data_IF_571612569732
#
_entry.id   IF_571612569732
#
_cell.length_a   1.000
_cell.length_b   1.000
_cell.length_c   1.000
_cell.angle_alpha   90.00
_cell.angle_beta   90.00
_cell.angle_gamma   90.00
#
_symmetry.space_group_name_H-M   'P 1'
#
loop_
_entity.id
_entity.type
_entity.pdbx_description
1 polymer ?
#
# COMPACT_ATOMS: atom_id res chain seq x y z
N UNK A 1 11.90 38.16 -20.69
CA UNK A 1 10.43 36.48 -20.82
C UNK A 1 11.37 36.26 -22.12
N UNK A 2 10.76 34.87 -22.62
CA UNK A 2 11.01 34.81 -24.12
C UNK A 2 9.99 33.92 -24.65
N UNK A 3 9.85 33.75 -25.36
CA UNK A 3 8.32 33.20 -26.36
C UNK A 3 9.24 31.79 -27.09
N UNK A 4 8.87 30.56 -26.69
CA UNK A 4 8.45 29.07 -27.32
C UNK A 4 8.10 28.88 -27.69
N UNK A 5 7.46 28.34 -28.68
CA UNK A 5 6.15 27.94 -28.97
C UNK A 5 5.10 28.63 -28.72
N UNK A 6 4.40 30.03 -29.28
CA UNK A 6 3.88 30.75 -28.37
C UNK A 6 3.51 31.13 -27.47
N UNK A 7 4.27 29.83 -26.46
CA UNK A 7 4.20 30.46 -24.58
C UNK A 7 4.82 31.33 -24.18
N UNK A 8 4.48 32.19 -23.26
CA UNK A 8 5.47 33.55 -22.82
C UNK A 8 6.12 32.63 -21.55
N UNK A 9 7.58 32.62 -21.89
CA UNK A 9 8.22 32.08 -20.30
C UNK A 9 8.81 33.19 -19.71
N UNK A 10 8.72 33.06 -18.65
CA UNK A 10 9.86 33.93 -17.74
C UNK A 10 10.64 33.28 -17.08
N UNK A 11 11.99 33.87 -17.34
CA UNK A 11 13.02 33.49 -17.44
C UNK A 11 13.62 33.81 -16.39
N UNK A 12 14.62 32.87 -14.74
CA UNK A 12 14.49 33.07 -14.02
C UNK A 12 16.60 33.23 -14.47
N UNK A 13 17.35 34.34 -14.49
CA UNK A 13 18.76 34.45 -14.51
C UNK A 13 19.15 34.48 -12.72
N UNK A 14 20.35 33.90 -12.75
CA UNK A 14 20.47 33.66 -11.13
C UNK A 14 21.58 34.96 -10.95
N UNK A 15 22.30 35.34 -11.87
CA UNK A 15 23.14 36.52 -11.80
C UNK A 15 22.20 37.87 -11.52
N UNK A 16 21.00 38.21 -11.82
CA UNK A 16 20.10 39.28 -12.14
C UNK A 16 19.02 39.31 -11.50
N UNK A 17 18.45 38.00 -11.22
CA UNK A 17 17.19 37.96 -11.01
C UNK A 17 16.79 37.68 -9.43
N UNK A 18 16.03 38.02 -8.91
CA UNK A 18 15.29 37.90 -7.68
C UNK A 18 13.87 37.15 -7.50
N UNK A 19 13.86 36.27 -6.41
CA UNK A 19 12.13 35.87 -6.06
C UNK A 19 12.44 35.84 -4.58
N UNK A 20 10.37 36.27 -4.23
CA UNK A 20 10.15 35.75 -3.14
C UNK A 20 9.35 34.91 -3.12
N UNK A 21 8.88 33.95 -2.01
CA UNK A 21 7.74 33.01 -2.10
C UNK A 21 6.75 33.17 -0.58
N UNK A 22 5.73 33.45 -1.06
CA UNK A 22 4.76 34.08 0.45
C UNK A 22 3.48 32.78 0.30
N UNK A 23 2.90 33.08 1.21
CA UNK A 23 1.77 31.98 1.72
C UNK A 23 0.92 32.42 0.96
N UNK A 24 -0.33 31.94 0.36
CA UNK A 24 -1.29 32.02 -0.89
C UNK A 24 -2.54 32.38 -0.13
N UNK A 25 -3.52 31.88 -0.70
CA UNK A 25 -5.11 32.25 -0.51
C UNK A 25 -5.31 32.69 1.48
N UNK A 26 -4.62 31.81 2.11
CA UNK A 26 -4.69 31.15 3.58
C UNK A 26 -3.45 32.08 4.42
N UNK A 27 -2.68 32.85 3.79
CA UNK A 27 -1.40 33.66 4.43
C UNK A 27 -1.94 34.85 5.48
N UNK A 28 -1.69 34.92 6.40
CA UNK A 28 -1.97 35.86 7.21
C UNK A 28 -1.01 36.95 7.64
N UNK A 29 0.45 36.49 7.26
CA UNK A 29 1.61 37.85 7.20
C UNK A 29 2.05 37.78 5.68
N UNK A 30 2.57 38.86 5.50
CA UNK A 30 3.38 39.59 4.52
C UNK A 30 5.03 39.06 4.12
N UNK A 31 5.56 38.02 4.87
CA UNK A 31 6.91 37.78 5.40
C UNK A 31 7.19 36.49 4.37
N UNK A 32 7.90 36.66 3.62
CA UNK A 32 8.20 35.79 2.65
C UNK A 32 8.69 34.43 2.92
N UNK A 33 8.13 33.26 3.12
CA UNK A 33 9.23 31.77 3.73
C UNK A 33 9.86 31.65 3.31
N UNK A 34 10.09 32.21 2.25
CA UNK A 34 11.39 31.46 0.91
C UNK A 34 12.12 33.24 0.21
N UNK A 35 13.48 33.43 0.19
CA UNK A 35 13.53 34.87 -0.89
C UNK A 35 15.24 34.22 -1.54
N UNK A 36 15.34 35.20 -2.91
CA UNK A 36 16.61 35.22 -3.12
C UNK A 36 17.45 36.31 -2.22
N UNK A 37 18.79 36.03 -2.01
CA UNK A 37 19.44 36.88 -1.57
C UNK A 37 19.73 37.82 -1.76
N UNK A 38 19.28 38.41 -3.33
CA UNK A 38 18.93 40.40 -3.61
C UNK A 38 17.75 40.40 -3.69
N UNK A 39 16.99 39.26 -2.77
CA UNK A 39 15.36 40.18 -2.70
C UNK A 39 15.16 41.42 -1.86
N UNK A 40 14.70 42.81 -2.03
CA UNK A 40 14.32 43.73 -1.38
C UNK A 40 12.78 43.80 -1.51
N UNK A 41 12.29 43.45 0.18
CA UNK A 41 10.90 44.06 0.26
C UNK A 41 10.46 45.33 0.00
N UNK A 42 9.47 45.99 -0.36
CA UNK A 42 8.83 47.02 -0.60
C UNK A 42 7.81 46.89 0.02
N UNK A 43 7.33 48.34 0.65
CA UNK A 43 6.12 48.26 1.64
C UNK A 43 4.81 48.09 0.54
N UNK A 44 4.88 48.83 -0.61
CA UNK A 44 4.06 48.65 -1.60
C UNK A 44 3.93 47.04 -2.01
N UNK A 45 5.09 46.12 -1.93
CA UNK A 45 4.35 44.48 -1.79
C UNK A 45 3.48 44.07 -1.40
N UNK A 46 3.28 44.43 -0.29
CA UNK A 46 2.35 44.00 0.53
C UNK A 46 0.90 44.50 0.03
N UNK A 47 0.30 45.37 -0.48
CA UNK A 47 -0.62 45.74 -1.33
C UNK A 47 -1.05 44.84 -2.57
N UNK A 48 0.06 44.45 -2.93
CA UNK A 48 0.20 43.58 -4.22
C UNK A 48 0.25 42.52 -4.10
N UNK A 49 0.53 41.74 -2.55
CA UNK A 49 0.24 40.25 -2.06
C UNK A 49 -1.00 40.15 -1.83
N UNK A 50 -1.84 41.13 -1.10
CA UNK A 50 -3.03 41.17 -0.67
C UNK A 50 -4.43 41.36 -1.43
N UNK A 51 -3.97 41.61 -2.90
CA UNK A 51 -4.66 41.63 -3.70
C UNK A 51 -4.63 40.35 -4.57
N UNK A 52 -2.96 39.83 -4.89
CA UNK A 52 -3.37 38.72 -5.35
C UNK A 52 -4.09 37.37 -4.92
N UNK A 53 -3.71 37.96 -2.83
CA UNK A 53 -4.68 36.79 -2.08
C UNK A 53 -5.54 36.86 -2.28
N UNK A 54 -6.56 37.95 -2.37
CA UNK A 54 -8.24 38.13 -2.75
C UNK A 54 -8.67 37.76 -3.87
N UNK A 55 -8.10 37.88 -5.46
CA UNK A 55 -7.79 37.44 -6.31
C UNK A 55 -7.94 36.01 -6.25
N UNK A 56 -7.21 35.11 -5.79
CA UNK A 56 -6.82 34.02 -5.82
C UNK A 56 -8.15 33.16 -5.07
N UNK A 57 -8.30 33.97 -3.99
CA UNK A 57 -9.93 33.45 -2.71
C UNK A 57 -10.82 33.17 -3.77
N UNK A 58 -10.91 34.59 -4.56
CA UNK A 58 -11.97 35.21 -5.14
C UNK A 58 -12.59 34.01 -7.13
N UNK A 59 -10.82 33.88 -7.45
CA UNK A 59 -10.53 33.10 -8.68
C UNK A 59 -10.97 31.64 -8.32
N UNK A 60 -11.72 30.89 -9.45
CA UNK A 60 -11.82 29.66 -9.92
C UNK A 60 -10.23 29.10 -10.27
N UNK A 61 -10.11 30.14 -10.98
CA UNK A 61 -8.56 29.92 -12.38
C UNK A 61 -7.81 29.98 -11.45
N UNK A 62 -6.80 28.95 -10.77
CA UNK A 62 -6.27 28.14 -11.62
C UNK A 62 -5.86 26.84 -10.68
N UNK A 63 -6.80 26.00 -11.25
CA UNK A 63 -6.25 24.21 -11.06
C UNK A 63 -6.83 24.03 -12.73
N UNK A 64 -5.77 24.17 -13.60
CA UNK A 64 -5.27 22.93 -14.64
C UNK A 64 -5.79 22.02 -14.01
N UNK A 65 -6.84 21.15 -14.32
CA UNK A 65 -7.14 20.34 -13.49
C UNK A 65 -6.12 19.43 -13.52
N UNK A 66 -5.17 18.98 -12.50
CA UNK A 66 -4.14 18.41 -12.40
C UNK A 66 -4.41 17.41 -12.14
N UNK A 67 -5.20 16.10 -12.70
CA UNK A 67 -5.67 14.77 -12.42
C UNK A 67 -4.59 14.09 -11.00
N UNK A 68 -5.27 14.15 -10.09
CA UNK A 68 -5.03 13.18 -8.98
C UNK A 68 -5.48 12.19 -8.64
N UNK A 69 -4.65 11.26 -8.86
CA UNK A 69 -5.11 9.58 -9.10
C UNK A 69 -5.35 9.21 -7.31
N UNK A 70 -5.80 8.20 -7.21
CA UNK A 70 -5.65 7.24 -5.88
C UNK A 70 -4.55 6.32 -6.20
N UNK A 71 -4.48 5.52 -5.13
CA UNK A 71 -3.61 4.81 -4.80
C UNK A 71 -4.20 3.15 -5.62
N UNK A 72 -5.36 3.11 -5.75
CA UNK A 72 -6.23 2.39 -6.51
C UNK A 72 -5.79 2.67 -7.81
N UNK A 73 -5.02 3.67 -8.67
CA UNK A 73 -4.93 3.47 -9.94
C UNK A 73 -3.71 3.77 -10.02
N UNK A 74 -2.55 3.23 -9.29
CA UNK A 74 -1.12 3.19 -9.93
C UNK A 74 -0.69 2.35 -10.67
N UNK A 75 0.02 2.85 -11.17
CA UNK A 75 1.23 1.57 -12.40
C UNK A 75 2.45 1.59 -12.52
N UNK A 76 3.16 0.65 -12.95
CA UNK A 76 4.77 1.08 -13.46
C UNK A 76 4.85 1.75 -14.17
N UNK A 77 4.19 2.46 -14.93
CA UNK A 77 4.74 3.41 -16.32
C UNK A 77 4.80 4.50 -16.27
N UNK A 78 3.32 4.88 -15.67
CA UNK A 78 3.73 6.60 -15.22
C UNK A 78 3.90 7.16 -14.06
N UNK A 79 4.19 8.66 -14.40
CA UNK A 79 4.31 8.81 -12.85
C UNK A 79 2.91 9.83 -13.13
N UNK A 80 2.67 9.27 -11.74
CA UNK A 80 1.19 9.82 -10.52
C UNK A 80 1.49 10.95 -9.70
N UNK A 81 0.27 12.21 -9.75
CA UNK A 81 0.13 12.93 -8.84
C UNK A 81 -1.02 12.45 -8.29
N UNK A 82 -0.69 12.41 -6.70
CA UNK A 82 -1.43 12.15 -5.33
C UNK A 82 -1.41 12.69 -4.57
N UNK A 83 -2.58 12.56 -3.77
CA UNK A 83 -2.91 13.12 -2.40
C UNK A 83 -2.94 12.01 -1.46
N UNK A 84 -2.52 12.59 -0.52
CA UNK A 84 -1.79 11.13 0.96
C UNK A 84 -1.62 11.97 2.02
N UNK A 85 -2.15 11.29 3.07
CA UNK A 85 -1.62 11.61 4.36
C UNK A 85 -0.28 10.87 4.96
N UNK A 86 0.55 11.98 5.65
CA UNK A 86 1.94 10.87 5.78
C UNK A 86 1.89 10.79 7.30
N UNK A 87 1.58 8.94 7.19
CA UNK A 87 1.45 8.26 8.55
C UNK A 87 2.91 8.03 8.89
N UNK A 88 3.48 7.89 8.86
CA UNK A 88 5.37 7.57 9.20
C UNK A 88 5.99 8.09 8.01
N UNK A 89 7.49 8.62 9.17
CA UNK A 89 8.70 8.95 8.71
C UNK A 89 9.63 7.70 9.50
N UNK A 90 10.30 7.22 8.86
CA UNK A 90 11.85 6.34 9.52
C UNK A 90 13.09 6.32 8.53
N UNK A 91 14.05 6.05 9.45
CA UNK A 91 15.50 5.85 8.60
C UNK A 91 15.35 4.10 8.83
N UNK A 92 15.58 3.55 7.55
CA UNK A 92 15.76 2.21 7.34
C UNK A 92 17.42 1.13 6.87
N UNK A 93 18.56 2.69 6.52
CA UNK A 93 19.77 2.27 7.12
C UNK A 93 20.34 3.39 6.74
N UNK A 94 21.32 3.76 6.40
CA UNK A 94 22.48 4.73 6.97
C UNK A 94 22.21 5.59 5.90
N UNK A 95 21.88 6.91 5.79
CA UNK A 95 21.18 8.09 4.81
C UNK A 95 20.30 6.83 3.78
N UNK A 96 19.24 6.21 4.83
CA UNK A 96 18.18 5.60 2.77
C UNK A 96 16.63 5.96 5.15
N UNK A 97 16.05 7.06 3.63
CA UNK A 97 14.64 6.94 4.95
C UNK A 97 13.48 6.37 4.20
N UNK A 98 12.30 6.00 4.98
CA UNK A 98 11.24 5.52 4.24
C UNK A 98 10.36 6.04 4.83
N UNK A 99 9.24 6.68 4.09
CA UNK A 99 7.79 7.30 4.12
C UNK A 99 6.47 6.38 3.80
N UNK A 100 5.94 6.57 4.70
CA UNK A 100 4.24 5.91 4.69
C UNK A 100 3.50 6.89 4.47
N UNK A 101 3.07 6.39 2.83
CA UNK A 101 1.77 7.42 2.59
C UNK A 101 0.62 6.81 2.46
N UNK A 102 -0.81 7.39 2.43
CA UNK A 102 -2.00 6.81 2.53
C UNK A 102 -3.18 7.39 2.09
N UNK A 103 -4.17 6.99 1.40
CA UNK A 103 -5.30 7.96 0.80
C UNK A 103 -6.60 6.91 0.95
N UNK A 104 -6.60 5.78 1.53
CA UNK A 104 -7.69 4.54 1.71
C UNK A 104 -7.97 4.53 0.97
N UNK A 105 -7.70 4.11 -0.58
CA UNK A 105 -7.93 2.70 -1.65
C UNK A 105 -6.54 2.09 -1.77
N UNK A 106 -7.17 1.10 -2.19
CA UNK A 106 -6.53 -0.45 -2.31
C UNK A 106 -5.71 -0.28 -3.60
N UNK A 107 -4.48 -1.00 -3.56
CA UNK A 107 -3.56 -0.60 -4.98
C UNK A 107 -3.87 -1.86 -5.18
N UNK A 108 -3.52 -1.63 -6.71
CA UNK A 108 -4.15 -3.21 -7.57
C UNK A 108 -2.67 -4.54 -7.49
N UNK A 109 -3.78 -5.37 -7.00
CA UNK A 109 -2.83 -6.69 -7.00
C UNK A 109 -1.90 -6.84 -8.34
N UNK A 110 -0.49 -7.45 -7.84
CA UNK A 110 0.35 -7.92 -9.12
C UNK A 110 0.92 -9.41 -9.32
N UNK A 111 1.27 -9.19 -10.15
CA UNK A 111 1.61 -10.67 -10.39
C UNK A 111 2.84 -10.96 -9.73
N UNK A 112 2.76 -12.31 -9.32
CA UNK A 112 4.34 -12.52 -9.05
C UNK A 112 5.01 -13.74 -9.36
N UNK A 113 5.93 -12.93 -9.97
CA UNK A 113 7.50 -13.82 -11.00
C UNK A 113 8.00 -14.38 -10.58
N UNK A 114 8.20 -14.96 -8.82
CA UNK A 114 8.82 -15.57 -8.24
C UNK A 114 8.32 -16.94 -8.64
N UNK A 115 9.19 -17.52 -8.54
CA UNK A 115 8.91 -19.35 -8.95
C UNK A 115 8.87 -19.96 -7.60
N UNK A 116 8.18 -21.19 -7.08
CA UNK A 116 7.48 -21.36 -6.40
C UNK A 116 9.00 -22.48 -5.40
N UNK A 117 9.89 -22.92 -6.08
CA UNK A 117 10.73 -23.08 -5.56
C UNK A 117 11.96 -22.49 -5.01
N UNK A 118 11.90 -21.74 -5.38
CA UNK A 118 12.22 -20.43 -4.45
C UNK A 118 12.20 -20.37 -3.50
N UNK A 119 10.85 -20.31 -3.01
CA UNK A 119 10.47 -20.20 -1.22
C UNK A 119 11.27 -20.58 -0.78
N UNK A 120 11.70 -22.05 -0.64
CA UNK A 120 13.13 -22.16 0.49
C UNK A 120 14.15 -21.50 0.84
N UNK A 121 14.41 -21.09 -0.48
CA UNK A 121 15.67 -20.29 -0.01
C UNK A 121 15.63 -18.94 -0.07
N UNK A 122 14.61 -18.38 -0.32
CA UNK A 122 14.84 -16.74 -1.15
C UNK A 122 13.00 -16.66 -0.49
N UNK A 123 12.24 -16.79 0.42
CA UNK A 123 11.12 -15.86 0.68
C UNK A 123 10.36 -14.80 0.25
N UNK A 124 9.56 -15.19 -0.24
CA UNK A 124 8.54 -13.70 -0.68
C UNK A 124 8.41 -12.91 0.90
N UNK A 125 9.11 -11.23 0.76
CA UNK A 125 9.73 -10.28 1.83
C UNK A 125 7.84 -10.06 2.53
N UNK A 126 7.86 -10.06 3.60
CA UNK A 126 6.58 -9.74 3.85
C UNK A 126 6.38 -7.79 4.14
N UNK A 127 7.24 -7.39 4.19
CA UNK A 127 6.96 -5.94 4.52
C UNK A 127 8.30 -5.55 3.73
N UNK A 128 8.75 -4.13 3.07
CA UNK A 128 9.69 -3.59 2.04
C UNK A 128 10.37 -2.48 3.04
N UNK A 129 10.11 -2.28 4.22
CA UNK A 129 10.79 -2.16 5.32
C UNK A 129 12.15 -2.98 5.41
N UNK A 130 13.56 -3.07 6.12
CA UNK A 130 14.02 -4.15 6.64
C UNK A 130 13.91 -4.56 7.71
N UNK A 131 13.29 -3.40 9.18
CA UNK A 131 13.28 -4.11 10.10
C UNK A 131 11.90 -3.99 10.05
N UNK A 132 11.06 -5.06 10.69
CA UNK A 132 9.44 -4.53 11.12
C UNK A 132 9.42 -3.42 11.96
N UNK A 133 8.14 -2.74 11.73
CA UNK A 133 7.71 -1.75 12.51
C UNK A 133 7.48 -2.70 14.23
N UNK A 134 7.40 -1.68 14.86
CA UNK A 134 6.93 -1.63 16.41
C UNK A 134 5.33 -1.87 16.00
N UNK A 135 4.92 -3.42 16.95
CA UNK A 135 3.63 -3.34 17.00
C UNK A 135 2.84 -2.22 17.18
N UNK A 136 3.38 -1.28 18.14
CA UNK A 136 3.08 0.20 19.06
C UNK A 136 2.38 1.12 17.47
N UNK A 137 3.23 1.41 16.93
CA UNK A 137 3.19 1.85 15.35
C UNK A 137 1.94 1.50 14.89
N UNK A 138 2.32 -0.01 14.77
CA UNK A 138 1.25 -0.98 13.90
C UNK A 138 -0.14 -0.22 13.77
N UNK A 139 -0.33 -0.06 15.14
CA UNK A 139 -1.89 -0.15 16.19
C UNK A 139 -2.03 1.50 15.69
N UNK A 140 -1.47 2.88 15.17
CA UNK A 140 -1.80 3.50 14.84
C UNK A 140 -2.05 4.19 13.37
N UNK A 141 -1.69 3.00 12.55
CA UNK A 141 -2.09 2.63 11.06
C UNK A 141 -3.60 2.65 10.75
N UNK A 142 -3.91 2.64 10.02
CA UNK A 142 -5.59 3.17 9.05
C UNK A 142 -5.70 1.61 9.00
N UNK A 143 -6.09 0.70 9.12
CA UNK A 143 -6.46 -0.70 8.86
C UNK A 143 -7.12 -1.23 7.28
N UNK A 144 -7.74 -0.28 6.52
CA UNK A 144 -8.32 -0.21 4.87
C UNK A 144 -7.59 0.55 4.39
N UNK A 145 -7.53 0.14 2.99
CA UNK A 145 -6.34 0.93 1.84
C UNK A 145 -4.55 0.77 2.44
N UNK A 146 -4.17 0.59 1.02
CA UNK A 146 -2.53 0.33 0.83
C UNK A 146 -1.67 1.72 1.58
N UNK A 147 -0.90 0.95 2.81
CA UNK A 147 -0.12 1.79 2.98
C UNK A 147 1.08 1.88 1.97
N UNK A 148 1.56 2.93 1.08
CA UNK A 148 2.43 3.05 0.19
C UNK A 148 3.52 3.17 1.17
N UNK A 149 4.84 2.35 0.84
CA UNK A 149 6.28 2.57 1.46
C UNK A 149 6.47 3.27 -0.15
N UNK A 150 7.48 4.85 0.30
CA UNK A 150 8.22 5.55 -0.82
C UNK A 150 9.61 5.96 0.02
N UNK A 151 9.99 5.35 -0.89
CA UNK A 151 11.76 6.19 -0.91
C UNK A 151 11.84 7.23 -1.57
N UNK A 152 13.11 8.03 -0.63
CA UNK A 152 13.37 9.29 -1.54
C UNK A 152 14.86 9.41 -1.68
N UNK A 153 15.08 10.01 -3.18
CA UNK A 153 16.31 9.60 -3.76
C UNK A 153 17.02 10.45 -3.06
N UNK A 154 18.60 10.31 -3.29
CA UNK A 154 19.80 11.22 -2.43
C UNK A 154 19.81 12.42 -3.16
N UNK A 155 19.45 12.70 -3.61
CA UNK A 155 19.96 14.53 -4.32
C UNK A 155 18.53 15.14 -3.88
N UNK A 156 17.20 14.93 -3.56
CA UNK A 156 16.13 15.42 -3.35
C UNK A 156 15.51 15.49 -2.17
N UNK A 157 16.48 14.34 -0.72
CA UNK A 157 16.20 14.28 0.60
C UNK A 157 15.74 15.41 0.80
N UNK A 158 16.82 16.48 1.40
CA UNK A 158 16.88 17.67 2.08
C UNK A 158 15.44 18.13 1.95
N UNK A 159 15.38 18.72 0.94
CA UNK A 159 14.42 20.13 0.20
C UNK A 159 13.07 19.17 0.28
N UNK A 160 12.96 17.47 0.24
CA UNK A 160 11.58 16.60 0.13
C UNK A 160 10.75 16.99 1.28
N UNK A 161 12.09 16.39 2.71
CA UNK A 161 11.52 15.86 3.82
C UNK A 161 10.98 17.38 4.77
N UNK A 162 11.91 18.56 4.57
CA UNK A 162 10.77 19.77 4.90
C UNK A 162 9.71 20.10 5.20
N UNK A 163 8.95 19.22 4.17
CA UNK A 163 7.65 18.99 3.00
C UNK A 163 6.98 18.48 3.74
N UNK A 164 7.17 17.16 4.13
CA UNK A 164 6.72 16.05 4.95
C UNK A 164 6.55 15.89 6.35
N UNK A 165 5.11 16.14 7.32
CA UNK A 165 4.87 15.89 8.74
C UNK A 165 4.03 14.77 8.68
N UNK A 166 4.21 13.62 9.74
CA UNK A 166 3.44 13.09 10.07
C UNK A 166 2.03 13.78 10.26
N UNK A 167 1.13 12.86 10.25
CA UNK A 167 -0.72 13.20 10.55
C UNK A 167 -0.91 14.14 8.98
N UNK A 168 -0.01 15.03 7.88
CA UNK A 168 -0.80 16.24 7.27
C UNK A 168 -0.77 15.56 6.07
N UNK A 169 -1.82 15.61 5.00
CA UNK A 169 -2.14 15.57 4.03
C UNK A 169 -1.48 16.16 3.34
N UNK A 170 -0.72 15.98 1.98
CA UNK A 170 0.25 16.51 0.79
C UNK A 170 -0.16 15.95 -0.72
N UNK A 171 -0.59 17.11 -1.60
CA UNK A 171 -0.44 16.83 -2.86
C UNK A 171 1.24 16.64 -3.45
N UNK A 172 1.11 15.41 -3.68
CA UNK A 172 2.42 15.12 -4.19
C UNK A 172 2.47 14.96 -6.08
N UNK A 173 3.29 15.79 -6.62
CA UNK A 173 3.67 15.44 -7.67
C UNK A 173 4.46 14.68 -8.54
N UNK A 174 4.48 13.93 -9.50
CA UNK A 174 5.09 12.84 -10.16
C UNK A 174 6.13 11.95 -9.11
N UNK A 175 5.29 11.27 -8.69
CA UNK A 175 5.52 10.21 -7.76
C UNK A 175 5.37 9.30 -8.99
N UNK A 176 7.07 8.55 -8.71
CA UNK A 176 7.14 7.20 -10.11
C UNK A 176 6.61 5.89 -8.79
N UNK A 177 6.12 5.17 -9.45
CA UNK A 177 5.36 3.64 -8.74
C UNK A 177 6.27 2.31 -9.20
N UNK A 178 6.66 1.87 -8.67
CA UNK A 178 7.42 0.79 -9.19
C UNK A 178 6.98 -0.20 -8.05
N UNK A 179 7.30 -1.88 -8.40
CA UNK A 179 7.13 -3.37 -7.87
C UNK A 179 8.76 -3.73 -7.66
N UNK A 180 8.25 -4.42 -6.17
CA UNK A 180 9.53 -5.16 -5.88
C UNK A 180 8.68 -6.37 -4.96
N UNK A 181 8.79 -7.53 -5.57
CA UNK A 181 8.44 -8.67 -5.31
C UNK A 181 6.58 -8.69 -5.32
N UNK A 182 6.26 -8.31 -5.93
CA UNK A 182 4.72 -8.04 -5.92
C UNK A 182 3.63 -6.98 -4.82
N UNK A 183 5.16 -6.34 -4.05
CA UNK A 183 4.83 -5.51 -3.29
C UNK A 183 5.11 -4.20 -4.38
N UNK A 184 4.06 -2.91 -3.80
CA UNK A 184 4.15 -1.64 -4.38
C UNK A 184 5.03 -1.07 -3.53
N UNK A 185 6.04 0.11 -4.18
CA UNK A 185 6.55 0.89 -3.74
C UNK A 185 6.04 2.74 -4.58
N UNK A 186 6.68 3.66 -3.96
CA UNK A 186 6.70 4.71 -4.66
C UNK A 186 8.38 5.72 -3.85
N UNK A 187 8.86 6.32 -5.23
CA UNK A 187 10.08 6.87 -5.54
C UNK A 187 9.92 8.62 -5.60
N UNK A 188 10.36 9.23 -4.86
CA UNK A 188 10.46 10.69 -4.72
C UNK A 188 11.57 10.90 -5.50
N UNK A 189 11.74 11.57 -6.71
CA UNK A 189 12.92 12.09 -7.67
C UNK A 189 13.22 13.49 -7.45
N UNK A 190 14.34 14.29 -8.02
CA UNK A 190 14.40 15.60 -8.48
C UNK A 190 13.04 16.36 -9.00
N UNK A 191 12.33 15.01 -10.06
CA UNK A 191 11.31 16.17 -10.47
C UNK A 191 10.00 16.28 -9.56
N UNK A 192 9.66 15.67 -8.32
CA UNK A 192 8.61 15.15 -7.26
C UNK A 192 8.53 16.63 -6.87
N UNK A 193 7.57 16.86 -6.92
CA UNK A 193 6.94 18.21 -6.12
C UNK A 193 6.23 18.40 -4.99
N UNK A 194 6.25 18.56 -3.51
CA UNK A 194 4.91 18.64 -2.69
C UNK A 194 4.83 20.07 -2.21
N UNK A 195 3.11 20.02 -1.87
CA UNK A 195 1.92 20.70 -1.66
C UNK A 195 1.71 20.17 -0.13
N UNK A 196 1.84 21.17 0.89
CA UNK A 196 0.99 20.90 1.85
C UNK A 196 -0.84 21.33 1.78
N UNK A 197 -1.61 20.55 1.81
CA UNK A 197 -2.71 20.49 2.29
C UNK A 197 -3.17 20.73 3.66
N UNK A 198 -4.55 21.75 3.97
CA UNK A 198 -5.24 21.65 5.47
C UNK A 198 -5.98 20.49 5.28
N UNK A 199 -6.57 20.22 6.62
CA UNK A 199 -7.69 18.94 6.28
C UNK A 199 -8.82 19.39 5.77
N UNK A 200 -9.25 20.99 6.11
CA UNK A 200 -10.93 21.20 5.67
C UNK A 200 -10.20 21.31 3.78
N UNK A 201 -9.53 20.93 3.23
CA UNK A 201 -9.56 20.92 1.86
C UNK A 201 -10.78 19.66 1.24
N UNK A 202 -11.37 20.30 0.39
CA UNK A 202 -12.73 19.31 -0.29
C UNK A 202 -11.81 17.49 -0.22
N UNK A 203 -10.76 17.36 -0.69
CA UNK A 203 -10.02 16.14 -1.57
C UNK A 203 -10.04 15.48 -0.33
N UNK A 204 -9.57 16.27 1.06
CA UNK A 204 -9.30 15.28 2.49
C UNK A 204 -10.37 15.15 2.90
N UNK A 205 -11.46 15.64 2.81
CA UNK A 205 -12.63 15.39 3.32
C UNK A 205 -13.07 14.13 2.66
N UNK A 206 -13.35 14.16 1.50
CA UNK A 206 -13.81 12.98 0.35
C UNK A 206 -12.86 11.93 0.80
N UNK A 207 -11.43 11.65 0.75
CA UNK A 207 -10.81 10.80 1.34
C UNK A 207 -10.99 10.11 2.68
N UNK A 208 -11.22 11.39 3.49
CA UNK A 208 -11.73 10.74 5.25
C UNK A 208 -13.21 10.17 5.15
N UNK A 209 -14.20 11.11 4.41
CA UNK A 209 -15.42 9.82 4.52
C UNK A 209 -15.35 8.78 3.99
N UNK A 210 -14.87 8.64 3.05
CA UNK A 210 -14.70 7.37 1.98
C UNK A 210 -13.94 6.31 3.35
N UNK A 211 -13.05 6.38 3.72
CA UNK A 211 -12.04 5.75 4.92
C UNK A 211 -13.19 5.07 5.63
N UNK A 212 -13.93 6.41 6.14
CA UNK A 212 -14.75 6.25 7.48
C UNK A 212 -16.42 5.14 6.96
N UNK A 213 -16.41 6.02 5.58
CA UNK A 213 -17.76 4.32 5.08
C UNK A 213 -17.53 3.32 5.09
N UNK A 214 -15.78 3.15 4.74
CA UNK A 214 -15.66 1.61 4.54
C UNK A 214 -15.09 1.00 5.76
N UNK A 215 -15.20 1.79 6.77
CA UNK A 215 -15.18 0.83 8.12
C UNK A 215 -16.42 0.43 9.07
N UNK A 216 -17.56 1.19 8.19
CA UNK A 216 -18.85 1.26 8.99
C UNK A 216 -19.32 0.05 8.06
N UNK A 217 -19.38 -0.57 6.84
CA UNK A 217 -19.60 -1.21 6.25
C UNK A 217 -19.26 -2.84 5.91
N UNK A 218 -20.31 -3.72 6.16
CA UNK A 218 -19.20 -5.11 6.85
C UNK A 218 -18.46 -6.16 5.43
N UNK A 219 -19.56 -5.20 4.01
CA UNK A 219 -18.56 -5.76 2.73
C UNK A 219 -16.96 -4.66 2.01
N UNK A 220 -17.17 -3.45 2.66
CA UNK A 220 -16.23 -2.59 2.16
C UNK A 220 -15.20 -3.15 2.73
N UNK A 221 -14.55 -3.83 3.87
CA UNK A 221 -13.49 -4.28 4.11
C UNK A 221 -12.80 -5.72 3.17
N UNK A 222 -13.48 -5.89 2.68
CA UNK A 222 -12.61 -6.59 0.73
C UNK A 222 -12.09 -5.69 0.16
N UNK A 223 -11.30 -6.28 -0.22
CA UNK A 223 -10.24 -5.80 -1.09
C UNK A 223 -11.47 -5.09 -2.47
N UNK A 224 -10.95 -3.91 -3.07
CA UNK A 224 -11.22 -3.57 -3.94
C UNK A 224 -11.54 -4.11 -5.35
N UNK A 225 -10.53 -5.03 -5.82
CA UNK A 225 -9.75 -5.90 -6.71
C UNK A 225 -10.43 -7.15 -6.53
N UNK A 226 -11.17 -7.32 -5.32
CA UNK A 226 -12.25 -8.91 -5.37
C UNK A 226 -13.55 -8.59 -5.72
N UNK A 227 -13.58 -7.30 -6.76
CA UNK A 227 -15.59 -7.41 -7.25
C UNK A 227 -15.26 -8.56 -8.24
N UNK A 228 -16.34 -8.72 -8.82
CA UNK A 228 -17.64 -8.80 -8.04
C UNK A 228 -18.07 -9.50 -6.65
N UNK A 229 -17.36 -10.80 -6.79
CA UNK A 229 -16.75 -11.52 -5.38
C UNK A 229 -15.30 -12.26 -5.82
N UNK A 230 -15.21 -12.71 -4.56
CA UNK A 230 -13.81 -13.50 -4.45
C UNK A 230 -14.37 -15.33 -4.87
N UNK A 231 -12.96 -15.42 -5.60
CA UNK A 231 -12.96 -17.03 -6.15
C UNK A 231 -13.58 -17.59 -4.98
N UNK A 232 -14.64 -19.10 -5.77
CA UNK A 232 -14.80 -20.17 -4.89
C UNK A 232 -14.17 -21.32 -4.56
N UNK A 233 -12.76 -21.03 -4.94
CA UNK A 233 -12.06 -22.26 -4.69
C UNK A 233 -11.46 -22.57 -3.29
N UNK A 234 -12.23 -21.88 -2.48
CA UNK A 234 -12.21 -22.25 -0.62
C UNK A 234 -13.67 -21.47 -0.51
N UNK A 235 -13.74 -22.72 0.66
CA UNK A 235 -15.06 -22.72 1.25
C UNK A 235 -14.96 -22.10 2.72
N UNK A 236 -15.95 -21.42 2.99
CA UNK A 236 -15.44 -20.88 4.75
C UNK A 236 -16.82 -21.08 4.99
N UNK A 237 -16.53 -21.93 6.54
CA UNK A 237 -17.93 -21.97 7.28
C UNK A 237 -18.31 -21.22 8.18
N UNK A 238 -17.14 -20.01 8.94
CA UNK A 238 -17.46 -18.71 9.33
C UNK A 238 -18.51 -17.65 8.71
N UNK A 239 -19.79 -18.06 8.31
CA UNK A 239 -20.45 -17.11 7.63
C UNK A 239 -21.02 -15.97 8.02
N UNK A 240 -21.07 -16.06 9.65
CA UNK A 240 -21.90 -14.79 10.60
C UNK A 240 -20.61 -14.02 10.90
N UNK A 241 -19.00 -13.98 10.72
CA UNK A 241 -18.20 -12.67 10.92
C UNK A 241 -18.21 -11.79 9.96
N UNK A 242 -18.05 -10.83 10.40
CA UNK A 242 -17.87 -10.04 9.25
C UNK A 242 -16.29 -9.84 8.46
N UNK A 243 -16.34 -9.23 7.08
CA UNK A 243 -14.98 -9.46 6.60
C UNK A 243 -13.87 -8.14 7.81
N UNK A 244 -12.86 -8.27 7.51
CA UNK A 244 -11.58 -8.06 8.09
C UNK A 244 -10.17 -7.70 7.34
N UNK A 245 -10.01 -6.94 7.15
CA UNK A 245 -8.60 -7.22 6.49
C UNK A 245 -7.01 -7.35 7.35
N UNK A 246 -6.10 -7.94 6.66
CA UNK A 246 -4.92 -8.58 7.29
C UNK A 246 -4.04 -7.51 8.92
N UNK A 247 -4.14 -6.15 7.83
CA UNK A 247 -4.24 -5.19 8.78
C UNK A 247 -5.11 -5.32 10.22
N UNK A 248 -5.76 -5.52 10.02
CA UNK A 248 -7.37 -6.20 11.72
C UNK A 248 -6.76 -6.70 11.94
N UNK A 249 -6.29 -8.26 11.34
CA UNK A 249 -5.41 -9.19 11.73
C UNK A 249 -4.33 -8.65 12.54
N UNK A 250 -3.24 -8.23 12.08
CA UNK A 250 -2.10 -7.39 13.17
C UNK A 250 -2.55 -6.60 13.96
N UNK A 251 -3.17 -6.05 13.54
CA UNK A 251 -3.11 -4.82 14.85
C UNK A 251 -4.28 -5.53 16.27
N UNK A 252 -5.17 -6.46 15.77
CA UNK A 252 -5.57 -6.80 16.71
C UNK A 252 -5.19 -7.53 18.42
N UNK A 253 -5.56 -6.55 19.75
CA UNK A 253 -4.96 -7.29 20.85
C UNK A 253 -5.25 -8.40 21.49
N UNK A 254 -6.61 -8.97 20.95
CA UNK A 254 -6.81 -9.95 22.23
C UNK A 254 -6.25 -11.13 21.78
N UNK A 255 -5.65 -12.15 22.55
CA UNK A 255 -5.37 -13.23 22.97
C UNK A 255 -5.82 -14.62 21.45
N UNK A 256 -7.15 -14.29 21.33
CA UNK A 256 -7.88 -15.04 20.44
C UNK A 256 -9.24 -14.62 19.51
N UNK A 257 -8.92 -14.35 18.09
CA UNK A 257 -9.62 -13.88 16.92
C UNK A 257 -9.75 -14.77 16.07
N UNK A 258 -11.42 -14.76 15.41
CA UNK A 258 -10.89 -15.71 14.16
C UNK A 258 -11.57 -14.35 13.55
N UNK A 259 -11.15 -14.32 12.03
CA UNK A 259 -11.30 -13.18 11.34
C UNK A 259 -11.75 -13.76 9.75
N UNK A 260 -12.74 -12.98 9.25
CA UNK A 260 -13.14 -13.99 8.00
C UNK A 260 -12.29 -12.91 6.94
N UNK A 261 -11.54 -13.09 6.23
CA UNK A 261 -10.43 -12.07 5.54
C UNK A 261 -10.95 -12.65 3.59
N UNK A 262 -10.75 -11.43 2.51
CA UNK A 262 -10.19 -11.73 1.45
C UNK A 262 -8.94 -11.84 1.04
N UNK A 263 -8.03 -12.71 0.74
CA UNK A 263 -6.63 -12.70 0.95
C UNK A 263 -6.37 -13.65 -0.94
N UNK A 264 -5.28 -12.98 -1.11
CA UNK A 264 -4.13 -13.85 -2.10
C UNK A 264 -3.30 -14.82 -1.63
N UNK A 265 -3.21 -15.75 -2.10
CA UNK A 265 -2.49 -16.55 -1.85
C UNK A 265 -1.05 -16.84 -2.30
N UNK A 266 0.40 -16.38 -2.26
CA UNK A 266 1.24 -15.51 -3.18
C UNK A 266 2.57 -16.61 -2.84
N UNK A 267 2.21 -17.44 -2.39
CA UNK A 267 3.18 -18.36 -1.56
C UNK A 267 2.82 -19.53 -0.33
N UNK A 268 3.84 -20.97 -1.02
CA UNK A 268 3.61 -21.70 0.02
C UNK A 268 4.95 -22.58 0.91
N UNK A 269 4.90 -22.87 1.97
CA UNK A 269 6.27 -23.52 2.17
C UNK A 269 5.31 -24.90 2.99
N UNK A 270 6.02 -26.40 2.73
CA UNK A 270 6.97 -26.72 1.52
C UNK A 270 6.35 -26.34 0.58
N UNK A 271 6.36 -26.12 -0.66
CA UNK A 271 6.15 -25.75 -2.19
C UNK A 271 5.37 -27.01 -3.47
N UNK A 272 6.09 -28.51 -2.79
CA UNK A 272 5.58 -29.66 -3.28
C UNK A 272 4.55 -30.42 -2.08
N UNK A 273 3.55 -30.94 -2.94
CA UNK A 273 2.49 -31.32 -2.01
C UNK A 273 3.16 -32.36 -1.33
N UNK A 274 3.73 -33.45 -1.78
CA UNK A 274 4.72 -34.29 -1.42
C UNK A 274 5.27 -34.31 -0.18
N UNK A 275 5.67 -33.08 0.62
CA UNK A 275 6.31 -32.63 1.71
C UNK A 275 5.36 -31.97 2.47
N UNK A 276 4.13 -31.53 2.06
CA UNK A 276 3.11 -31.17 3.03
C UNK A 276 2.48 -31.73 4.42
N UNK A 277 2.83 -33.57 4.48
CA UNK A 277 2.68 -33.62 5.62
C UNK A 277 4.18 -34.24 6.27
N UNK A 278 4.36 -34.52 7.66
CA UNK A 278 5.35 -34.71 8.38
C UNK A 278 5.27 -36.37 8.53
N UNK A 279 6.67 -36.72 8.42
CA UNK A 279 6.19 -38.65 8.69
C UNK A 279 5.33 -39.11 9.45
N UNK A 280 4.74 -38.02 10.71
CA UNK A 280 4.00 -38.77 11.50
C UNK A 280 2.44 -38.27 10.89
N UNK A 281 2.28 -37.86 9.31
CA UNK A 281 1.10 -37.72 8.70
C UNK A 281 0.63 -36.25 9.10
N UNK A 282 1.33 -35.78 9.95
CA UNK A 282 0.99 -34.39 10.19
C UNK A 282 0.90 -33.08 9.14
N UNK A 283 -0.02 -32.83 8.54
CA UNK A 283 -0.14 -31.44 7.59
C UNK A 283 0.94 -30.72 8.38
N UNK A 284 1.53 -29.59 7.70
CA UNK A 284 2.71 -28.78 8.56
C UNK A 284 3.00 -27.53 7.30
N UNK A 285 1.85 -26.85 6.48
CA UNK A 285 2.07 -26.19 5.61
C UNK A 285 1.92 -24.74 5.83
N UNK A 286 3.01 -23.81 5.38
CA UNK A 286 2.86 -22.03 5.78
C UNK A 286 2.45 -21.29 4.73
N UNK A 287 1.46 -20.81 4.27
CA UNK A 287 0.97 -19.93 3.44
C UNK A 287 1.55 -18.39 3.73
N UNK A 288 1.64 -17.74 2.60
CA UNK A 288 1.68 -16.46 2.77
C UNK A 288 0.74 -15.87 1.74
N UNK A 289 -0.16 -14.87 2.65
CA UNK A 289 -1.01 -14.01 2.00
C UNK A 289 -0.85 -12.95 2.35
N UNK A 290 -2.09 -12.30 1.29
CA UNK A 290 -1.78 -11.04 1.20
C UNK A 290 -3.28 -10.63 1.24
N UNK A 291 -3.52 -9.11 1.07
CA UNK A 291 -4.17 -8.32 0.88
C UNK A 291 -3.30 -6.85 0.54
N UNK A 292 -4.67 -5.68 0.24
CA UNK A 292 -4.12 -4.66 -0.25
C UNK A 292 -3.62 -3.94 1.10
N UNK A 293 -3.65 -4.15 2.06
CA UNK A 293 -3.04 -4.13 3.70
C UNK A 293 -1.57 -4.11 4.00
N UNK A 294 -1.22 -5.51 3.92
CA UNK A 294 -0.63 -6.20 4.65
C UNK A 294 0.04 -7.74 3.85
N UNK A 295 0.77 -8.32 3.97
CA UNK A 295 1.22 -9.81 3.79
C UNK A 295 1.29 -10.22 5.25
N UNK A 296 0.71 -11.56 5.28
CA UNK A 296 1.13 -12.31 6.69
C UNK A 296 1.44 -13.76 6.29
N UNK A 297 2.26 -14.31 7.18
CA UNK A 297 1.95 -15.98 7.15
C UNK A 297 0.94 -16.44 7.90
N UNK A 298 0.52 -17.58 7.23
CA UNK A 298 -0.51 -18.21 7.76
C UNK A 298 -0.78 -19.77 7.67
N UNK A 299 -0.49 -20.69 8.48
CA UNK A 299 -0.34 -22.09 9.27
C UNK A 299 -1.53 -22.52 8.63
N UNK A 300 -1.74 -23.77 7.54
CA UNK A 300 -2.40 -24.91 7.94
C UNK A 300 -1.51 -26.12 8.25
N UNK A 301 -2.45 -26.01 9.91
CA UNK A 301 -0.93 -27.32 11.05
C UNK A 301 -2.11 -28.27 11.38
N UNK A 302 -1.58 -29.62 11.39
CA UNK A 302 -2.48 -30.06 12.47
C UNK A 302 -4.16 -30.81 11.50
N UNK A 303 -5.21 -30.33 12.51
CA UNK A 303 -6.47 -30.86 12.46
C UNK A 303 -6.83 -29.92 11.19
N UNK A 304 -6.35 -28.57 11.27
CA UNK A 304 -6.57 -27.50 10.94
C UNK A 304 -6.01 -27.44 9.16
N UNK A 305 -4.98 -28.10 9.15
CA UNK A 305 -4.45 -28.42 7.82
C UNK A 305 -4.83 -29.11 6.95
N UNK A 306 -6.00 -30.48 8.12
CA UNK A 306 -6.62 -31.81 7.02
C UNK A 306 -7.81 -31.07 6.62
N UNK A 307 -8.66 -30.38 7.71
CA UNK A 307 -9.62 -29.71 7.17
C UNK A 307 -9.63 -28.94 6.29
N UNK A 308 -8.69 -28.14 6.17
CA UNK A 308 -8.23 -27.14 4.87
C UNK A 308 -7.79 -28.44 3.35
N UNK A 309 -7.31 -29.15 3.67
CA UNK A 309 -7.52 -29.63 2.15
C UNK A 309 -8.56 -31.02 2.14
N UNK A 310 -9.29 -30.88 2.63
CA UNK A 310 -10.68 -32.11 2.66
C UNK A 310 -10.20 -33.27 3.21
N UNK A 311 -9.18 -33.65 4.16
CA UNK A 311 -8.65 -34.97 4.63
C UNK A 311 -7.53 -35.01 3.67
N UNK A 312 -7.10 -36.53 2.77
CA UNK A 312 -6.20 -36.81 2.47
C UNK A 312 -6.10 -37.24 1.13
N UNK A 313 -6.11 -36.02 0.51
CA UNK A 313 -6.54 -35.92 -1.49
C UNK A 313 -5.30 -37.09 -2.06
N UNK A 314 -5.45 -37.57 -3.17
CA UNK A 314 -4.44 -37.79 -4.01
C UNK A 314 -2.97 -36.60 -4.33
N UNK A 315 -2.05 -36.87 -4.36
CA UNK A 315 -1.28 -35.77 -4.31
C UNK A 315 -1.25 -34.78 -5.96
N UNK A 316 -1.94 -36.11 -6.77
CA UNK A 316 -2.31 -34.78 -8.29
C UNK A 316 -3.13 -34.14 -8.12
N UNK A 317 -4.52 -34.64 -7.45
CA UNK A 317 -5.27 -33.49 -6.97
C UNK A 317 -5.24 -32.73 -5.90
N UNK A 318 -4.28 -32.53 -4.69
CA UNK A 318 -3.65 -31.33 -3.86
C UNK A 318 -3.00 -30.60 -4.91
N UNK A 319 -2.19 -30.86 -5.73
CA UNK A 319 -1.25 -30.15 -6.74
C UNK A 319 -2.19 -29.13 -7.42
N UNK A 320 -3.17 -29.93 -8.25
CA UNK A 320 -4.06 -29.41 -8.99
C UNK A 320 -4.59 -27.72 -8.36
N UNK A 321 -5.44 -28.72 -7.22
CA UNK A 321 -5.86 -27.42 -6.14
C UNK A 321 -4.99 -26.52 -5.64
N UNK A 322 -3.72 -26.45 -5.14
CA UNK A 322 -2.62 -25.42 -5.36
C UNK A 322 -2.43 -24.69 -5.54
N UNK A 323 -1.98 -25.13 -7.42
CA UNK A 323 -1.85 -24.58 -8.68
C UNK A 323 -3.04 -23.27 -8.77
N UNK A 324 -3.85 -23.71 -8.79
CA UNK A 324 -4.63 -22.77 -8.51
C UNK A 324 -5.10 -21.91 -7.74
N UNK A 325 -5.15 -22.18 -6.41
CA UNK A 325 -4.69 -21.13 -5.42
C UNK A 325 -3.54 -20.62 -5.62
N UNK A 326 -2.77 -20.84 -6.20
CA UNK A 326 -1.58 -19.94 -6.36
C UNK A 326 -1.25 -18.87 -7.58
N UNK A 327 -2.46 -19.41 -8.23
CA UNK A 327 -2.23 -18.51 -9.46
C UNK A 327 -1.30 -19.04 -10.66
N UNK A 328 -0.75 -20.31 -10.83
CA UNK A 328 -0.25 -21.15 -11.49
C UNK A 328 -0.77 -21.66 -12.82
N UNK A 329 -0.35 -20.89 -14.59
CA UNK A 329 -0.88 -21.12 -15.49
C UNK A 329 -0.87 -22.99 -15.66
N UNK A 330 -1.65 -23.47 -15.96
CA UNK A 330 -1.75 -24.42 -16.18
C UNK A 330 -2.50 -25.35 -17.53
N UNK A 331 -1.71 -26.31 -18.40
CA UNK A 331 -2.11 -26.57 -19.55
C UNK A 331 -3.37 -27.47 -19.70
N UNK A 332 -3.94 -27.77 -20.62
CA UNK A 332 -5.10 -28.79 -21.00
C UNK A 332 -5.06 -29.85 -20.21
N UNK A 333 -4.01 -30.36 -19.94
CA UNK A 333 -3.86 -31.50 -19.63
C UNK A 333 -3.35 -31.55 -17.90
N UNK A 334 -3.62 -30.34 -17.07
CA UNK A 334 -3.17 -30.09 -15.87
C UNK A 334 -1.70 -30.01 -15.18
N UNK A 335 -0.50 -29.88 -16.64
CA UNK A 335 0.93 -29.27 -15.80
C UNK A 335 0.75 -27.91 -16.05
N UNK A 336 1.09 -27.67 -14.54
CA UNK A 336 1.25 -26.42 -14.23
C UNK A 336 2.79 -25.85 -15.15
N UNK A 337 2.99 -24.60 -15.62
CA UNK A 337 3.87 -23.73 -16.17
C UNK A 337 4.43 -22.98 -15.28
N UNK A 338 5.51 -23.79 -14.74
CA UNK A 338 6.16 -23.00 -13.33
C UNK A 338 6.90 -22.41 -13.97
N UNK A 339 7.14 -21.48 -14.77
CA UNK A 339 8.27 -20.51 -15.46
C UNK A 339 7.54 -19.23 -15.52
N UNK A 340 6.02 -19.20 -15.71
CA UNK A 340 5.41 -18.37 -16.21
C UNK A 340 4.94 -17.50 -15.05
N UNK A 341 4.56 -16.02 -14.85
CA UNK A 341 4.15 -15.41 -13.82
C UNK A 341 2.63 -15.65 -13.14
N UNK A 342 2.70 -15.56 -11.72
CA UNK A 342 1.31 -15.81 -11.35
C UNK A 342 0.40 -14.92 -11.04
N UNK A 343 -0.46 -15.13 -11.07
CA UNK A 343 -1.65 -14.47 -10.77
C UNK A 343 -2.80 -15.08 -9.68
N UNK A 344 -2.16 -14.80 -8.80
CA UNK A 344 -3.55 -15.82 -7.83
C UNK A 344 -4.86 -14.92 -7.57
N UNK A 345 -5.58 -15.43 -7.43
CA UNK A 345 -6.82 -15.56 -7.33
C UNK A 345 -7.19 -14.93 -6.02
N UNK A 346 -8.34 -13.95 -5.69
CA UNK A 346 -8.87 -13.09 -4.44
C UNK A 346 -9.76 -14.63 -3.73
N UNK A 347 -9.60 -15.10 -2.59
CA UNK A 347 -10.15 -15.85 -1.61
C UNK A 347 -10.59 -15.76 -0.69
N UNK A 348 -11.44 -16.74 -0.10
CA UNK A 348 -11.93 -16.50 1.41
C UNK A 348 -10.94 -17.62 2.26
N UNK A 349 -10.62 -16.91 3.59
CA UNK A 349 -10.42 -17.38 3.85
C UNK A 349 -10.39 -16.58 5.54
N UNK A 350 -10.77 -17.89 7.00
CA UNK A 350 -10.89 -17.71 8.16
C UNK A 350 -8.95 -17.69 8.47
N UNK A 351 -8.47 -16.78 9.54
CA UNK A 351 -7.96 -16.65 10.18
C UNK A 351 -8.32 -16.71 11.27
N UNK A 352 -7.06 -17.38 12.52
CA UNK A 352 -7.39 -17.76 13.63
C UNK A 352 -6.03 -16.80 14.57
N UNK A 353 -6.03 -15.93 15.63
CA UNK A 353 -4.93 -15.37 15.89
C UNK A 353 -4.27 -16.03 17.27
N UNK A 354 -2.98 -16.36 17.41
CA UNK A 354 -3.27 -16.68 19.03
C UNK A 354 -1.44 -15.93 18.80
N UNK A 355 -1.15 -15.73 20.16
CA UNK A 355 0.68 -15.43 20.39
C UNK A 355 0.93 -16.74 21.23
N UNK A 356 2.45 -17.04 20.25
CA UNK A 356 3.41 -17.69 20.96
C UNK A 356 3.40 -16.99 22.33
N UNK A 357 3.57 -18.12 23.61
CA UNK A 357 3.72 -17.49 24.80
C UNK A 357 5.42 -17.47 25.00
N UNK A 358 6.56 -17.82 24.16
CA UNK A 358 7.59 -17.23 24.44
C UNK A 358 8.25 -16.56 23.66
N UNK A 359 7.60 -15.47 22.54
CA UNK A 359 8.72 -14.89 21.64
C UNK A 359 6.90 -14.03 21.92
N UNK A 360 6.26 -13.44 22.63
CA UNK A 360 5.38 -12.43 22.02
C UNK A 360 4.40 -12.40 20.37
N UNK A 361 5.43 -13.04 19.52
CA UNK A 361 4.41 -13.46 18.18
C UNK A 361 3.74 -13.38 17.88
N UNK A 362 2.75 -13.26 16.95
CA UNK A 362 1.52 -13.38 16.49
C UNK A 362 1.39 -14.35 15.85
N UNK A 363 1.17 -15.55 15.55
CA UNK A 363 0.79 -16.70 14.39
C UNK A 363 -0.71 -16.87 14.16
N UNK A 364 -1.01 -16.72 13.12
CA UNK A 364 -1.85 -16.60 12.38
C UNK A 364 -2.44 -17.95 11.46
N UNK A 365 -3.12 -19.02 11.96
CA UNK A 365 -3.69 -20.00 11.86
C UNK A 365 -4.89 -20.49 10.24
N UNK A 366 -4.74 -20.53 9.43
CA UNK A 366 -5.81 -20.83 8.58
C UNK A 366 -7.01 -22.02 9.99
N UNK A 367 -7.85 -21.62 9.67
CA UNK A 367 -9.14 -22.28 10.57
C UNK A 367 -10.65 -22.56 9.69
N UNK A 368 -11.16 -23.45 9.83
CA UNK A 368 -12.65 -22.66 9.05
C UNK A 368 -12.83 -22.68 7.61
N UNK A 369 -11.87 -23.15 6.83
CA UNK A 369 -11.74 -22.36 5.79
C UNK A 369 -11.37 -24.29 4.94
N UNK A 370 -11.95 -24.51 4.03
CA UNK A 370 -11.73 -25.93 2.95
C UNK A 370 -11.43 -25.71 1.37
N UNK A 371 -9.75 -25.90 1.04
CA UNK A 371 -9.74 -25.97 -0.72
C UNK A 371 -10.76 -26.82 -1.64
N UNK A 372 -11.45 -26.44 -2.02
CA UNK A 372 -12.23 -27.50 -2.93
C UNK A 372 -12.51 -26.79 -4.27
N UNK A 373 -11.88 -25.95 -5.18
CA UNK A 373 -10.89 -25.52 -6.68
C UNK A 373 -10.15 -26.62 -7.69
#
# INVERSE_FOLDING_TARGET
MKIHDGDVYAIFNKKFSSFSLYEGKHGEDFLPYQASSRFQARKQDEKLIAGLRKWLADSKVIDVPINFLSLREINEVDRLNVVCKVLHICEIATDELMVFLWDGTDAPPMIIRRKLEDEIRNQLPLCLEPIPLSMDLLHTFPTVGTILRITIDQDCRKYILQFLKVGQWVKIFNVLCKVHEGLWYGVLTSSTRIQKLPNEDMLVIEHQSDYDHRLLCKLERMPYWSFPWPSRITEVTCSDVTFATLMDVLTYRKVRKKFRCVVRVVAAIPWRVEDFRAPCGTYRVRFTVEDPTARVHAFAYGEDGEKFFDGHPSADELMRRLYKLLGVAMSAEGKGFMDVARNPPWVQCCLKTSYLSSSKTKICKICDTKLVG
#
